data_IF_656633560761
#
_entry.id   IF_656633560761
#
_cell.length_a   1.000
_cell.length_b   1.000
_cell.length_c   1.000
_cell.angle_alpha   90.00
_cell.angle_beta   90.00
_cell.angle_gamma   90.00
#
_symmetry.space_group_name_H-M   'P 1'
#
loop_
_entity.id
_entity.type
_entity.pdbx_description
1 polymer ?
#
# COMPACT_ATOMS: atom_id res chain seq x y z
N UNK A 1 -12.75 16.20 5.92
CA UNK A 1 -12.25 14.66 6.51
C UNK A 1 -12.73 13.98 6.02
N UNK A 2 -11.71 12.82 5.57
CA UNK A 2 -12.30 11.83 5.18
C UNK A 2 -12.49 10.73 6.13
N UNK A 3 -11.42 10.61 7.24
CA UNK A 3 -11.41 9.95 8.28
C UNK A 3 -11.72 10.43 9.41
N UNK A 4 -13.24 10.21 9.63
CA UNK A 4 -13.68 10.31 10.78
C UNK A 4 -14.22 9.11 11.98
N UNK A 5 -14.18 9.22 13.02
CA UNK A 5 -14.58 8.10 14.21
C UNK A 5 -16.03 7.28 13.51
N UNK A 6 -17.13 8.89 13.27
CA UNK A 6 -18.38 7.95 12.57
C UNK A 6 -18.66 7.31 11.59
N UNK A 7 -17.56 7.34 10.65
CA UNK A 7 -17.43 6.57 9.56
C UNK A 7 -16.07 5.63 9.47
N UNK A 8 -15.56 5.42 10.43
CA UNK A 8 -14.80 4.48 10.61
C UNK A 8 -15.30 3.07 11.60
N UNK A 9 -16.60 3.78 12.69
CA UNK A 9 -16.95 2.73 12.86
C UNK A 9 -17.96 1.63 12.41
N UNK A 10 -18.30 2.04 11.04
CA UNK A 10 -19.43 1.20 10.76
C UNK A 10 -18.39 0.39 9.08
N UNK A 11 -17.13 0.50 9.23
CA UNK A 11 -16.28 -0.52 8.69
C UNK A 11 -15.09 -1.23 9.55
N UNK A 12 -14.86 -2.55 8.51
CA UNK A 12 -13.90 -3.10 9.34
C UNK A 12 -12.80 -2.90 8.48
N UNK A 13 -12.24 -2.12 7.11
CA UNK A 13 -11.39 -1.94 6.32
C UNK A 13 -11.89 -0.46 5.51
N UNK A 14 -10.47 -0.12 5.05
CA UNK A 14 -10.55 1.61 4.67
C UNK A 14 -9.58 0.74 3.13
N UNK A 15 -10.00 1.09 1.95
CA UNK A 15 -9.12 1.41 0.74
C UNK A 15 -8.40 2.95 0.45
N UNK A 16 -7.24 2.79 0.25
CA UNK A 16 -7.19 4.29 -0.16
C UNK A 16 -6.69 4.04 -1.29
N UNK A 17 -7.67 5.05 -2.15
CA UNK A 17 -6.86 5.28 -3.79
C UNK A 17 -7.04 7.11 -3.95
N UNK A 18 -6.59 7.72 -3.42
CA UNK A 18 -6.79 9.12 -2.96
C UNK A 18 -5.84 9.69 -3.32
N UNK A 19 -5.46 10.89 -3.61
CA UNK A 19 -4.40 12.18 -2.70
C UNK A 19 -4.29 13.23 -1.88
N UNK A 20 -4.11 13.25 -1.01
CA UNK A 20 -4.28 14.18 0.22
C UNK A 20 -2.93 14.68 0.35
N UNK A 21 -2.49 15.60 0.57
CA UNK A 21 -0.77 16.21 1.66
C UNK A 21 -0.53 16.46 2.75
N UNK A 22 -2.16 16.62 3.26
CA UNK A 22 -2.34 16.56 4.60
C UNK A 22 -3.82 15.74 5.39
N UNK A 23 -2.81 15.71 6.28
CA UNK A 23 -4.16 14.83 7.66
C UNK A 23 -4.19 15.70 8.47
N UNK A 24 -5.52 16.22 9.41
CA UNK A 24 -5.63 16.94 9.98
C UNK A 24 -5.46 16.36 11.18
N UNK A 25 -5.06 16.95 12.36
CA UNK A 25 -4.84 16.07 13.71
C UNK A 25 -5.80 14.92 13.99
N UNK A 26 -7.09 15.79 13.90
CA UNK A 26 -8.24 14.71 14.19
C UNK A 26 -8.95 13.44 13.33
N UNK A 27 -7.67 13.96 11.99
CA UNK A 27 -7.91 12.67 11.28
C UNK A 27 -6.97 11.38 11.24
N UNK A 28 -5.71 11.99 11.62
CA UNK A 28 -4.81 10.88 12.08
C UNK A 28 -4.72 10.48 13.91
N UNK A 29 -5.79 10.87 14.55
CA UNK A 29 -6.15 10.69 15.94
C UNK A 29 -7.13 9.02 15.17
N UNK A 30 -8.54 9.85 14.80
CA UNK A 30 -9.19 8.88 14.14
C UNK A 30 -8.78 7.58 13.36
N UNK A 31 -7.46 7.95 12.53
CA UNK A 31 -7.18 6.19 11.60
C UNK A 31 -6.17 5.73 12.74
N UNK A 32 -5.47 6.37 13.10
CA UNK A 32 -4.58 5.50 14.37
C UNK A 32 -5.46 4.86 15.29
N UNK A 33 -6.44 5.29 15.84
CA UNK A 33 -7.27 4.60 16.69
C UNK A 33 -8.22 3.72 16.06
N UNK A 34 -8.58 3.56 14.93
CA UNK A 34 -9.09 2.68 14.06
C UNK A 34 -8.33 1.60 14.00
N UNK A 35 -7.04 1.55 13.47
CA UNK A 35 -6.18 0.46 13.46
C UNK A 35 -6.37 -0.06 14.79
N UNK A 36 -5.61 0.84 16.17
CA UNK A 36 -5.73 0.18 17.73
C UNK A 36 -6.52 -0.71 17.40
N UNK A 37 -7.87 -0.40 17.26
CA UNK A 37 -9.26 -1.22 17.35
C UNK A 37 -9.79 -2.54 16.17
N UNK A 38 -8.43 -2.64 15.80
CA UNK A 38 -8.59 -3.79 14.67
C UNK A 38 -8.78 -3.81 13.38
N UNK A 39 -9.49 -2.90 13.12
CA UNK A 39 -9.27 -2.10 11.78
C UNK A 39 -8.16 -2.43 10.88
N UNK A 40 -8.54 -2.67 9.45
CA UNK A 40 -7.36 -2.39 8.58
C UNK A 40 -7.43 -1.33 7.54
N UNK A 41 -6.42 -1.49 6.65
CA UNK A 41 -6.63 0.21 5.84
C UNK A 41 -5.44 -1.18 4.69
N UNK A 42 -6.07 -0.59 2.72
CA UNK A 42 -5.12 -0.76 2.07
C UNK A 42 -4.83 0.38 0.99
N UNK A 43 -3.58 0.66 0.96
CA UNK A 43 -3.10 1.83 0.28
C UNK A 43 -2.65 1.07 -0.98
N UNK A 44 -3.39 2.37 -2.49
CA UNK A 44 -2.88 1.70 -3.45
C UNK A 44 -2.32 2.74 -3.92
N UNK A 45 -1.11 2.20 -4.99
CA UNK A 45 -0.50 3.08 -5.81
C UNK A 45 0.18 4.67 -5.31
N UNK A 46 -0.73 5.45 -6.37
CA UNK A 46 -0.66 7.00 -6.15
C UNK A 46 -0.59 7.37 -4.53
N UNK A 47 -1.51 6.65 -3.34
CA UNK A 47 -2.02 6.95 -2.21
C UNK A 47 -0.67 6.95 -1.35
N UNK A 48 0.46 6.29 -1.80
CA UNK A 48 1.47 5.80 -1.05
C UNK A 48 2.26 7.46 -0.69
N UNK A 49 1.78 8.31 -1.15
CA UNK A 49 2.45 9.66 -1.66
C UNK A 49 1.35 10.96 -0.99
N UNK A 50 0.56 9.93 -0.70
CA UNK A 50 -0.23 11.01 0.63
C UNK A 50 0.70 11.06 2.41
N UNK A 51 0.36 12.21 2.87
CA UNK A 51 0.64 12.52 4.26
C UNK A 51 2.00 12.85 4.73
N UNK A 52 3.12 13.19 3.83
CA UNK A 52 4.82 13.22 3.66
C UNK A 52 5.05 13.51 5.33
N UNK A 53 4.45 14.74 5.83
CA UNK A 53 4.66 15.05 6.75
C UNK A 53 4.44 14.76 8.27
N UNK A 54 3.55 13.31 8.02
CA UNK A 54 3.83 12.46 8.84
C UNK A 54 4.20 11.47 9.03
N UNK A 55 5.42 11.35 9.68
CA UNK A 55 6.35 10.18 9.60
C UNK A 55 5.93 8.81 10.31
N UNK A 56 5.31 9.23 11.45
CA UNK A 56 4.57 7.75 12.50
C UNK A 56 3.72 7.09 11.04
N UNK A 57 3.17 7.82 10.30
CA UNK A 57 2.03 6.98 9.78
C UNK A 57 3.03 6.21 8.52
N UNK A 58 4.05 6.83 7.28
CA UNK A 58 4.52 6.14 6.77
C UNK A 58 5.95 5.58 7.22
N UNK A 59 6.30 5.58 8.12
CA UNK A 59 7.43 4.84 8.95
C UNK A 59 6.92 3.45 9.63
N UNK A 60 5.93 3.86 10.35
CA UNK A 60 5.62 2.71 11.49
C UNK A 60 4.40 2.00 11.58
N UNK A 61 3.96 2.58 10.17
CA UNK A 61 2.35 1.84 9.67
C UNK A 61 2.63 1.26 8.19
N UNK A 62 2.62 2.30 7.62
CA UNK A 62 2.61 1.86 5.87
C UNK A 62 3.61 0.83 5.58
N UNK A 63 4.94 1.96 6.23
CA UNK A 63 6.14 1.13 6.09
C UNK A 63 6.95 1.66 4.48
N UNK A 64 6.08 2.59 3.68
CA UNK A 64 6.61 3.55 2.59
C UNK A 64 6.09 4.76 1.86
N UNK A 65 7.04 5.88 1.58
CA UNK A 65 6.98 6.64 1.15
C UNK A 65 6.92 6.86 -0.22
N UNK A 66 5.99 7.55 -0.87
CA UNK A 66 6.98 8.14 -2.50
C UNK A 66 7.07 9.63 -1.99
N UNK A 67 8.70 10.11 -2.21
CA UNK A 67 9.18 11.20 -1.82
C UNK A 67 9.02 12.24 -3.20
N UNK A 68 8.56 13.20 -3.01
CA UNK A 68 7.91 14.45 -4.22
C UNK A 68 9.31 15.36 -4.23
N UNK A 69 10.19 15.69 -3.21
CA UNK A 69 11.37 16.56 -2.97
C UNK A 69 12.27 15.61 -1.69
N UNK A 70 13.59 16.24 -2.39
CA UNK A 70 14.32 16.12 -1.05
C UNK A 70 14.03 16.38 0.21
N UNK A 71 15.09 15.87 1.18
CA UNK A 71 15.37 16.49 2.32
C UNK A 71 16.09 15.79 2.75
N UNK A 72 16.64 15.75 4.14
CA UNK A 72 17.39 15.30 5.09
C UNK A 72 17.67 13.93 5.14
N UNK A 73 16.75 13.50 4.80
CA UNK A 73 16.58 11.83 4.82
C UNK A 73 16.08 10.98 3.92
N UNK A 74 15.20 12.03 2.71
CA UNK A 74 14.64 11.28 1.37
C UNK A 74 15.13 11.85 0.01
N UNK A 75 15.33 10.70 -0.39
CA UNK A 75 15.71 11.12 -2.29
C UNK A 75 14.70 10.64 -2.73
N UNK A 76 14.19 12.42 -4.16
CA UNK A 76 12.97 11.94 -4.57
C UNK A 76 12.84 10.68 -5.41
N UNK A 77 11.56 10.36 -5.00
CA UNK A 77 11.35 9.18 -5.85
C UNK A 77 10.78 9.23 -7.72
N UNK A 78 11.34 8.05 -7.87
CA UNK A 78 10.77 8.03 -9.78
C UNK A 78 10.09 7.34 -9.86
N UNK A 79 9.16 7.76 -11.48
CA UNK A 79 7.90 6.73 -11.84
C UNK A 79 8.49 6.51 -13.31
N UNK A 80 8.19 5.17 -13.81
CA UNK A 80 8.00 4.76 -14.84
C UNK A 80 6.52 4.44 -15.58
N UNK A 81 6.60 5.45 -16.90
CA UNK A 81 5.57 6.21 -17.32
C UNK A 81 4.64 4.26 -17.80
N UNK A 82 5.79 3.76 -18.36
CA UNK A 82 5.36 2.22 -19.63
C UNK A 82 6.24 1.36 -19.13
N UNK A 83 5.88 0.85 -17.74
CA UNK A 83 6.89 -0.41 -17.01
C UNK A 83 5.99 -1.72 -17.43
N UNK A 84 6.51 -2.87 -17.65
CA UNK A 84 6.12 -4.19 -17.95
C UNK A 84 6.92 -5.10 -17.07
N UNK A 85 6.24 -5.40 -16.11
CA UNK A 85 6.87 -6.38 -15.01
C UNK A 85 6.34 -7.91 -14.63
N UNK A 86 6.92 -8.29 -14.08
CA UNK A 86 6.54 -10.10 -13.40
C UNK A 86 6.69 -9.75 -11.88
N UNK A 87 5.68 -9.60 -11.54
CA UNK A 87 5.24 -10.01 -10.03
C UNK A 87 5.42 -10.68 -9.39
N UNK A 88 6.00 -11.31 -8.62
CA UNK A 88 6.31 -12.98 -7.72
C UNK A 88 5.87 -12.96 -6.10
N UNK A 89 4.69 -13.72 -5.98
CA UNK A 89 4.91 -13.84 -4.30
C UNK A 89 6.21 -14.14 -3.80
N UNK A 90 6.88 -13.71 -2.27
CA UNK A 90 7.42 -13.70 -1.66
C UNK A 90 7.64 -15.21 -0.76
N UNK A 91 6.23 -15.33 -0.23
CA UNK A 91 5.72 -16.76 0.61
C UNK A 91 4.61 -16.98 0.48
N UNK A 92 3.87 -17.70 1.34
CA UNK A 92 2.22 -18.63 0.89
C UNK A 92 1.57 -17.43 1.87
N UNK A 93 0.77 -16.48 1.48
CA UNK A 93 0.55 -15.23 2.14
C UNK A 93 -0.96 -15.55 1.68
N UNK A 94 -2.07 -15.31 2.15
CA UNK A 94 -3.77 -15.51 1.86
C UNK A 94 -3.77 -14.15 0.75
N UNK A 95 -3.07 -13.38 0.98
CA UNK A 95 -3.14 -12.02 -0.11
C UNK A 95 -2.58 -12.17 -1.38
N UNK A 96 -2.07 -12.97 -1.76
CA UNK A 96 -0.89 -13.72 -2.70
C UNK A 96 -1.11 -15.18 -3.08
N UNK A 97 -2.45 -15.61 -2.31
CA UNK A 97 -2.21 -17.08 -3.02
C UNK A 97 -3.09 -17.33 -4.08
N UNK A 98 -4.58 -16.73 -4.67
CA UNK A 98 -5.34 -16.56 -5.84
C UNK A 98 -4.48 -15.84 -6.91
N UNK A 99 -2.91 -15.29 -6.36
CA UNK A 99 -2.31 -14.60 -7.92
C UNK A 99 -1.56 -15.79 -8.90
N UNK A 100 -1.06 -17.09 -7.37
CA UNK A 100 -0.46 -18.42 -8.17
C UNK A 100 0.85 -17.63 -8.48
N UNK A 101 1.98 -18.34 -8.93
CA UNK A 101 3.70 -18.23 -9.07
C UNK A 101 4.33 -17.02 -9.66
N UNK A 102 3.53 -16.26 -10.82
CA UNK A 102 3.36 -15.09 -11.03
C UNK A 102 2.60 -14.08 -11.18
N UNK A 103 2.49 -12.83 -11.51
CA UNK A 103 1.68 -12.30 -12.25
C UNK A 103 2.47 -11.11 -13.43
N UNK A 104 1.95 -10.95 -14.93
CA UNK A 104 2.49 -10.37 -15.81
C UNK A 104 1.81 -9.15 -15.74
N UNK A 105 2.16 -7.94 -15.80
CA UNK A 105 1.40 -6.66 -16.20
C UNK A 105 2.42 -5.87 -16.51
N UNK A 106 1.64 -4.75 -17.19
CA UNK A 106 1.87 -3.53 -18.05
C UNK A 106 1.37 -2.19 -17.18
N UNK A 107 2.12 -1.26 -16.53
CA UNK A 107 1.52 0.05 -15.77
C UNK A 107 2.35 1.08 -15.61
N UNK A 108 2.16 1.89 -14.77
CA UNK A 108 3.82 2.86 -14.04
C UNK A 108 4.10 1.82 -13.42
N UNK A 109 5.29 2.36 -12.54
CA UNK A 109 6.05 1.56 -11.66
C UNK A 109 6.61 2.72 -10.76
N UNK A 110 7.05 2.72 -9.88
CA UNK A 110 8.27 3.78 -8.63
C UNK A 110 9.37 2.97 -8.40
N UNK A 111 10.35 3.77 -8.61
CA UNK A 111 12.16 3.52 -7.88
C UNK A 111 12.20 4.41 -6.95
N UNK A 112 13.21 4.13 -5.99
CA UNK A 112 13.49 4.90 -5.08
C UNK A 112 12.33 5.76 -4.34
N UNK A 113 11.53 4.70 -4.12
CA UNK A 113 10.70 4.57 -2.31
C UNK A 113 11.62 5.16 -1.04
N UNK A 114 11.24 5.32 -0.34
CA UNK A 114 11.50 5.17 1.02
C UNK A 114 10.62 3.74 0.96
N UNK A 115 10.86 2.67 1.57
CA UNK A 115 10.67 1.61 2.52
C UNK A 115 11.68 0.94 3.46
N UNK A 116 10.85 0.87 4.58
CA UNK A 116 11.22 0.57 5.78
C UNK A 116 11.52 -0.79 5.05
N UNK A 117 12.70 -1.21 6.34
CA UNK A 117 13.11 -2.58 6.80
C UNK A 117 12.20 -4.12 7.15
N UNK A 118 11.39 -3.15 8.19
CA UNK A 118 10.67 -4.11 8.93
C UNK A 118 9.32 -4.41 8.12
N UNK A 119 8.52 -4.08 7.01
CA UNK A 119 8.00 -4.48 5.99
C UNK A 119 8.22 -5.95 5.79
N UNK A 120 6.74 -6.44 5.69
CA UNK A 120 6.67 -7.53 4.92
C UNK A 120 6.69 -7.87 3.12
N UNK A 121 7.39 -8.19 2.64
CA UNK A 121 7.24 -8.02 1.17
C UNK A 121 6.49 -9.48 0.66
N UNK A 122 5.21 -8.95 0.25
CA UNK A 122 3.96 -9.95 -0.51
C UNK A 122 4.52 -10.34 -2.05
N UNK A 123 4.85 -9.29 -2.82
CA UNK A 123 4.69 -9.00 -3.81
C UNK A 123 6.37 -8.51 -4.37
N UNK A 124 7.01 -9.46 -4.95
CA UNK A 124 8.53 -8.50 -6.16
C UNK A 124 8.18 -8.75 -6.89
N UNK A 125 9.45 -7.94 -7.80
CA UNK A 125 9.68 -8.27 -9.68
C UNK A 125 10.90 -7.76 -9.31
N UNK A 126 11.86 -8.63 -10.59
CA UNK A 126 13.50 -8.00 -10.99
C UNK A 126 13.27 -7.09 -11.95
N UNK A 127 11.94 -6.73 -12.83
CA UNK A 127 12.36 -5.62 -14.15
C UNK A 127 12.97 -4.21 -13.87
N UNK A 128 13.80 -4.32 -14.60
CA UNK A 128 14.25 -2.69 -14.93
C UNK A 128 13.23 -1.78 -14.33
N UNK A 129 13.10 -0.71 -13.98
CA UNK A 129 12.39 0.34 -14.47
C UNK A 129 11.33 1.04 -12.75
N UNK A 130 11.62 -0.61 -11.62
CA UNK A 130 10.92 -0.37 -10.21
C UNK A 130 11.99 -1.36 -9.30
N UNK A 131 11.08 -0.56 -8.32
CA UNK A 131 11.54 -1.32 -6.59
C UNK A 131 11.50 -2.44 -6.67
N UNK A 132 12.23 -3.30 -5.92
CA UNK A 132 12.05 -4.68 -6.09
C UNK A 132 10.87 -5.12 -5.00
N UNK A 133 10.29 -4.53 -4.24
CA UNK A 133 9.05 -4.40 -3.02
C UNK A 133 7.95 -3.86 -4.07
N UNK A 134 6.96 -4.71 -4.12
CA UNK A 134 5.90 -4.03 -5.04
C UNK A 134 4.41 -3.79 -4.43
N UNK A 135 4.35 -4.97 -3.18
CA UNK A 135 3.35 -4.91 -2.50
C UNK A 135 3.89 -5.61 -1.34
N UNK A 136 3.42 -4.89 0.39
CA UNK A 136 4.10 -5.26 1.58
C UNK A 136 2.77 -5.21 2.55
N UNK A 137 3.41 -5.59 3.92
CA UNK A 137 2.65 -5.55 4.83
C UNK A 137 3.44 -4.67 5.57
N UNK A 138 2.62 -3.44 6.30
CA UNK A 138 3.28 -2.21 7.00
C UNK A 138 4.29 -2.89 8.17
N UNK A 139 4.66 -2.14 9.20
CA UNK A 139 5.38 -2.57 10.36
C UNK A 139 4.41 -2.92 11.27
N UNK A 140 3.19 -2.41 10.97
CA UNK A 140 2.26 -1.74 12.19
C UNK A 140 2.13 -2.79 13.07
N UNK A 141 1.97 -2.59 14.76
CA UNK A 141 1.94 -3.67 15.63
C UNK A 141 0.23 -3.65 15.88
N UNK A 142 -0.24 -2.64 15.83
CA UNK A 142 -1.72 -2.18 16.24
C UNK A 142 -2.85 -2.30 15.20
N UNK A 143 -2.56 -3.11 14.10
CA UNK A 143 -3.49 -2.94 12.49
C UNK A 143 -3.00 -3.42 11.89
N UNK A 144 -3.27 -3.77 10.79
CA UNK A 144 -2.73 -4.51 9.43
C UNK A 144 -3.39 -3.04 7.88
N UNK A 145 -1.99 -3.01 7.71
CA UNK A 145 -1.92 -1.84 6.88
C UNK A 145 -1.50 -2.60 5.94
N UNK A 146 -1.95 -2.37 4.68
CA UNK A 146 -1.54 -3.38 3.20
C UNK A 146 -1.26 -1.97 2.27
N UNK A 147 0.40 -2.36 1.51
CA UNK A 147 0.59 -1.68 0.16
C UNK A 147 0.65 -2.37 -1.18
N UNK A 148 0.11 -1.83 -2.03
CA UNK A 148 0.35 -2.28 -3.49
C UNK A 148 0.26 -1.55 -4.47
N UNK A 149 1.73 -1.02 -4.91
CA UNK A 149 2.54 -0.38 -6.01
C UNK A 149 1.64 -0.18 -7.37
N UNK A 150 0.99 -1.48 -8.04
CA UNK A 150 0.13 -0.91 -9.48
C UNK A 150 -0.96 -0.68 -9.31
N UNK A 151 -1.78 0.13 -10.30
CA UNK A 151 -3.05 0.34 -10.14
C UNK A 151 -3.14 1.87 -11.01
N UNK A 152 -2.02 1.96 -12.29
CA UNK A 152 -2.26 3.23 -12.71
C UNK A 152 -3.28 3.55 -14.04
N UNK A 153 -3.29 2.34 -14.68
CA UNK A 153 -3.39 2.11 -15.92
C UNK A 153 -4.75 0.93 -16.33
N UNK A 154 -5.88 1.52 -16.78
CA UNK A 154 -7.07 0.47 -17.08
C UNK A 154 -6.95 -0.98 -16.60
N UNK A 155 -5.94 -1.50 -17.97
CA UNK A 155 -5.28 -2.45 -17.98
C UNK A 155 -5.19 -3.25 -16.79
N UNK A 156 -4.58 -2.59 -16.14
CA UNK A 156 -3.93 -3.33 -14.10
C UNK A 156 -5.76 -3.22 -13.42
N UNK A 157 -6.37 -2.08 -13.50
CA UNK A 157 -7.00 -1.75 -12.93
C UNK A 157 -8.50 -2.96 -12.84
N UNK A 158 -8.70 -3.44 -14.42
CA UNK A 158 -9.60 -4.74 -15.15
C UNK A 158 -8.72 -5.76 -15.26
N UNK A 159 -7.59 -6.10 -14.41
CA UNK A 159 -7.29 -7.42 -14.40
C UNK A 159 -7.05 -8.41 -13.35
N UNK A 160 -8.24 -9.56 -13.92
CA UNK A 160 -8.52 -10.54 -12.81
C UNK A 160 -7.78 -10.85 -11.55
N UNK A 161 -6.28 -11.09 -11.98
CA UNK A 161 -5.26 -11.56 -10.49
C UNK A 161 -4.92 -10.00 -9.65
N UNK A 162 -5.22 -8.75 -10.26
CA UNK A 162 -5.30 -7.49 -9.51
C UNK A 162 -6.52 -7.18 -8.74
N UNK A 163 -7.58 -7.68 -9.33
CA UNK A 163 -8.68 -7.68 -8.51
C UNK A 163 -8.91 -8.90 -7.29
N UNK A 164 -8.39 -9.64 -7.29
CA UNK A 164 -8.03 -10.91 -6.46
C UNK A 164 -7.15 -10.54 -5.08
N UNK A 165 -6.13 -9.71 -5.64
CA UNK A 165 -5.23 -9.23 -5.10
C UNK A 165 -5.82 -7.93 -3.99
N UNK A 166 -6.58 -7.32 -4.60
CA UNK A 166 -7.49 -5.69 -3.73
C UNK A 166 -8.50 -7.19 -3.07
N UNK A 167 -9.02 -7.80 -3.35
CA UNK A 167 -9.96 -8.36 -2.78
C UNK A 167 -9.49 -9.38 -1.20
N UNK A 168 -8.40 -9.91 -1.91
CA UNK A 168 -7.45 -10.92 -0.80
C UNK A 168 -6.98 -10.20 0.72
N UNK A 169 -6.36 -9.00 -0.14
CA UNK A 169 -6.12 -7.61 1.13
C UNK A 169 -6.57 -7.21 2.02
N UNK A 170 -7.94 -7.03 1.21
CA UNK A 170 -9.22 -6.13 2.23
C UNK A 170 -9.96 -7.42 2.77
N UNK A 171 -10.16 -8.61 2.70
CA UNK A 171 -10.46 -9.91 3.77
C UNK A 171 -9.57 -9.81 4.50
N UNK A 172 -8.15 -9.84 4.19
CA UNK A 172 -7.14 -10.16 5.20
C UNK A 172 -6.81 -8.97 5.76
N UNK A 173 -6.59 -7.61 5.91
CA UNK A 173 -7.12 -6.19 6.56
C UNK A 173 -8.15 -6.32 7.68
N UNK A 174 -9.33 -6.79 7.00
CA UNK A 174 -10.60 -6.84 7.75
C UNK A 174 -10.72 -8.19 8.62
N UNK A 175 -9.72 -8.87 8.43
CA UNK A 175 -9.87 -10.55 9.42
C UNK A 175 -11.24 -11.22 9.12
N UNK A 176 -11.55 -10.95 7.69
CA UNK A 176 -12.49 -11.78 7.32
C UNK A 176 -11.82 -13.42 7.14
N UNK A 177 -10.95 -13.60 6.93
CA UNK A 177 -10.43 -14.86 5.98
C UNK A 177 -9.03 -15.20 7.04
N UNK A 178 -9.36 -14.99 8.04
CA UNK A 178 -7.99 -15.27 9.67
C UNK A 178 -8.11 -17.04 9.42
#
# INVERSE_FOLDING_TARGET
MVFTPAVLADVDAVLMYHRDNVAEAEEREALLGFLSNGGGVVVLHHAIANYPDWQEWWRDHLGGLYALSDSEDLVPSRYFPEFRGVARPTSDHPITRRIGSFWRYADESYEQLWISDEVITLLATTAFGSDSRIAWIGPSDSGRVVFIQPGHFEDVLTDPKYLMLIEDALRWTARISD
#
